data_IF_485549429482
#
_entry.id   IF_485549429482
#
_cell.length_a   1.000
_cell.length_b   1.000
_cell.length_c   1.000
_cell.angle_alpha   90.00
_cell.angle_beta   90.00
_cell.angle_gamma   90.00
#
_symmetry.space_group_name_H-M   'P 1'
#
loop_
_entity.id
_entity.type
_entity.pdbx_description
1 polymer ?
#
# COMPACT_ATOMS: atom_id res chain seq x y z
N UNK A 1 30.05 -51.94 4.34
CA UNK A 1 29.64 -51.02 2.97
C UNK A 1 28.47 -50.86 2.79
N UNK A 2 27.83 -49.97 3.36
CA UNK A 2 27.61 -48.27 2.20
C UNK A 2 26.59 -48.69 1.34
N UNK A 3 25.62 -48.28 0.79
CA UNK A 3 25.18 -46.95 1.27
C UNK A 3 23.52 -46.83 0.61
N UNK A 4 22.52 -46.14 1.17
CA UNK A 4 22.34 -45.20 1.13
C UNK A 4 20.95 -45.53 0.09
N UNK A 5 19.64 -45.81 0.20
CA UNK A 5 18.44 -44.29 0.58
C UNK A 5 17.65 -44.17 -1.01
N UNK A 6 16.16 -44.23 -0.75
CA UNK A 6 15.49 -43.72 -2.15
C UNK A 6 15.64 -42.45 -2.74
N UNK A 7 15.95 -42.46 -3.69
CA UNK A 7 15.61 -41.23 -4.71
C UNK A 7 14.90 -40.43 -4.70
N UNK A 8 14.27 -39.29 -3.72
CA UNK A 8 13.68 -38.61 -3.37
C UNK A 8 13.71 -37.73 -4.75
N UNK A 9 12.57 -38.27 -6.03
CA UNK A 9 12.12 -37.60 -6.90
C UNK A 9 11.97 -36.01 -6.70
N UNK A 10 12.87 -34.98 -6.47
CA UNK A 10 12.67 -33.56 -6.27
C UNK A 10 11.63 -32.95 -7.35
N UNK A 11 10.76 -32.74 -6.62
CA UNK A 11 9.53 -31.73 -7.20
C UNK A 11 10.21 -30.33 -7.22
N UNK A 12 11.57 -30.02 -7.92
CA UNK A 12 11.20 -28.47 -8.19
C UNK A 12 10.33 -28.35 -9.62
N UNK A 13 9.24 -27.97 -8.77
CA UNK A 13 8.05 -26.89 -9.46
C UNK A 13 8.96 -25.39 -9.44
N UNK A 14 9.43 -24.97 -10.26
CA UNK A 14 9.79 -23.55 -9.60
C UNK A 14 8.16 -23.03 -9.40
N UNK A 15 7.58 -22.67 -8.47
CA UNK A 15 6.68 -21.66 -7.82
C UNK A 15 6.87 -20.11 -8.65
N UNK A 16 6.62 -19.85 -9.55
CA UNK A 16 7.01 -18.45 -9.60
C UNK A 16 5.72 -17.68 -9.43
N UNK A 17 5.52 -17.63 -8.14
CA UNK A 17 4.74 -16.49 -7.50
C UNK A 17 4.80 -14.98 -7.83
N UNK A 18 4.25 -15.21 -9.54
CA UNK A 18 4.49 -13.52 -9.94
C UNK A 18 3.28 -12.86 -8.94
N UNK A 19 3.14 -12.15 -8.16
CA UNK A 19 2.35 -11.00 -7.01
C UNK A 19 2.38 -10.31 -8.07
N UNK A 20 1.66 -10.43 -8.99
CA UNK A 20 1.53 -8.97 -9.97
C UNK A 20 1.03 -7.87 -8.21
N UNK A 21 2.10 -6.86 -8.01
CA UNK A 21 1.40 -6.05 -7.12
C UNK A 21 0.61 -5.20 -7.66
N UNK A 22 -0.45 -5.15 -7.53
CA UNK A 22 -1.80 -4.63 -8.01
C UNK A 22 -1.59 -3.09 -7.32
N UNK A 23 -0.97 -1.65 -7.82
CA UNK A 23 -0.66 -0.88 -7.20
C UNK A 23 -1.59 -0.25 -7.95
N UNK A 24 -2.68 0.54 -6.53
CA UNK A 24 -3.78 1.78 -6.69
C UNK A 24 -3.70 2.75 -6.66
N UNK A 25 -4.29 3.62 -7.37
CA UNK A 25 -3.92 5.22 -7.24
C UNK A 25 -4.85 5.82 -6.20
N UNK A 26 -3.83 6.55 -5.62
CA UNK A 26 -4.83 7.18 -4.32
C UNK A 26 -4.44 8.99 -4.33
N UNK A 27 -5.60 9.35 -3.69
CA UNK A 27 -5.01 11.11 -3.18
C UNK A 27 -6.33 11.25 -2.20
N UNK A 28 -5.02 12.31 -1.67
CA UNK A 28 -5.42 12.42 0.08
C UNK A 28 -6.08 13.92 0.09
N UNK A 29 -7.31 14.36 0.25
CA UNK A 29 -7.09 16.10 0.50
C UNK A 29 -7.79 15.92 2.30
N UNK A 30 -6.56 17.34 2.39
CA UNK A 30 -7.26 17.61 3.86
C UNK A 30 -8.35 18.15 3.74
N UNK A 31 -9.48 18.24 4.87
CA UNK A 31 -10.93 18.92 4.81
C UNK A 31 -11.39 19.63 6.14
N UNK A 32 -11.86 20.86 6.07
CA UNK A 32 -12.41 21.39 7.79
C UNK A 32 -13.84 20.70 7.83
N UNK A 33 -13.77 21.37 8.89
CA UNK A 33 -15.24 20.53 10.01
C UNK A 33 -16.15 20.55 8.57
N UNK A 34 -16.20 21.36 7.69
CA UNK A 34 -17.34 21.68 6.54
C UNK A 34 -17.21 20.67 5.70
N UNK A 35 -16.03 19.18 5.65
CA UNK A 35 -15.52 19.00 4.58
C UNK A 35 -15.41 19.73 3.25
N UNK A 36 -14.77 21.01 3.45
CA UNK A 36 -14.25 21.62 2.23
C UNK A 36 -12.82 21.52 2.31
N UNK A 37 -12.77 21.10 0.63
CA UNK A 37 -11.02 20.66 0.69
C UNK A 37 -9.64 21.89 0.85
N UNK A 38 -8.68 21.90 1.67
CA UNK A 38 -8.24 22.61 1.85
C UNK A 38 -6.83 22.88 1.27
N UNK A 39 -6.72 21.58 1.02
CA UNK A 39 -5.30 21.23 -0.07
C UNK A 39 -4.98 19.73 -0.15
N UNK A 40 -5.14 19.16 -1.42
CA UNK A 40 -4.73 18.14 -2.12
C UNK A 40 -3.46 17.41 -2.61
N UNK A 41 -3.27 16.98 -1.61
CA UNK A 41 -1.96 15.78 -2.28
C UNK A 41 -2.01 15.53 -3.43
N UNK A 42 0.00 15.06 -4.10
CA UNK A 42 -0.24 14.59 -5.30
C UNK A 42 -0.77 13.43 -5.15
N UNK A 43 -1.32 12.85 -6.37
CA UNK A 43 -1.70 11.44 -6.79
C UNK A 43 -0.41 10.42 -6.31
N UNK A 44 -0.74 9.26 -5.54
CA UNK A 44 0.08 7.85 -5.72
C UNK A 44 -0.05 6.42 -5.70
N UNK A 45 0.43 5.83 -6.90
CA UNK A 45 0.36 4.76 -7.21
C UNK A 45 0.99 4.18 -6.74
N UNK A 46 0.36 3.29 -5.51
CA UNK A 46 1.66 2.63 -4.80
C UNK A 46 0.60 1.21 -3.88
N UNK A 47 2.05 0.44 -3.31
CA UNK A 47 1.21 -0.75 -2.41
C UNK A 47 -0.31 -0.09 -1.11
N UNK A 48 -0.74 -0.95 -0.60
CA UNK A 48 -1.04 -0.80 0.50
C UNK A 48 -0.17 -0.14 2.08
N UNK A 49 0.74 -0.47 2.07
CA UNK A 49 2.09 0.16 3.08
C UNK A 49 1.96 1.56 2.26
N UNK A 50 2.55 1.93 1.65
CA UNK A 50 2.92 2.70 1.15
C UNK A 50 1.33 3.76 1.55
N UNK A 51 0.58 3.49 0.97
CA UNK A 51 -0.54 4.19 1.05
C UNK A 51 -1.22 4.60 2.58
N UNK A 52 -0.66 3.65 3.62
CA UNK A 52 -1.02 3.90 4.99
C UNK A 52 -0.18 5.16 5.54
N UNK A 53 1.03 5.08 4.75
CA UNK A 53 2.08 5.94 5.01
C UNK A 53 1.71 7.07 4.75
N UNK A 54 1.05 7.34 3.57
CA UNK A 54 0.70 8.57 2.75
C UNK A 54 -0.43 8.70 3.96
N UNK A 55 -1.28 8.63 3.90
CA UNK A 55 -2.87 8.45 4.79
C UNK A 55 -2.30 9.43 6.32
N UNK A 56 -1.05 8.56 7.03
CA UNK A 56 -0.67 9.10 7.72
C UNK A 56 0.73 10.23 8.01
N UNK A 57 1.12 10.31 6.97
CA UNK A 57 1.75 11.87 6.67
C UNK A 57 0.28 13.01 6.70
N UNK A 58 -0.82 12.89 5.50
CA UNK A 58 -1.45 14.08 5.84
C UNK A 58 -2.39 13.90 6.90
N UNK A 59 -2.39 13.24 7.93
CA UNK A 59 -3.21 13.09 9.02
C UNK A 59 -2.09 13.98 10.24
N UNK A 60 -0.69 14.04 10.19
CA UNK A 60 0.38 14.30 11.10
C UNK A 60 0.44 16.03 10.68
N UNK A 61 0.23 16.19 9.38
CA UNK A 61 0.68 17.51 9.03
C UNK A 61 -0.87 18.44 8.93
N UNK A 62 -1.65 18.29 9.21
CA UNK A 62 -3.04 18.74 9.41
C UNK A 62 -3.66 18.26 10.43
N UNK A 63 -3.24 17.62 11.71
CA UNK A 63 -3.92 17.44 12.57
C UNK A 63 -4.23 18.52 13.64
N UNK A 64 -2.98 19.40 13.22
CA UNK A 64 -2.26 20.34 14.24
C UNK A 64 -3.32 21.82 14.18
N UNK A 65 -3.80 21.59 12.49
CA UNK A 65 -4.88 22.50 12.27
C UNK A 65 -5.79 22.20 12.42
N UNK A 66 -6.71 21.41 12.73
CA UNK A 66 -7.68 20.83 12.94
C UNK A 66 -8.58 20.47 11.53
N UNK A 67 -7.94 19.73 10.91
CA UNK A 67 -8.38 19.40 9.49
C UNK A 67 -7.73 17.81 9.58
N UNK A 68 -8.97 17.35 9.14
CA UNK A 68 -9.32 16.11 8.87
C UNK A 68 -8.78 15.86 7.33
N UNK A 69 -8.27 14.34 7.47
CA UNK A 69 -8.10 14.03 5.70
C UNK A 69 -8.78 12.83 5.00
N UNK A 70 -9.27 13.13 4.33
CA UNK A 70 -10.23 12.20 2.94
C UNK A 70 -8.81 11.26 2.17
N UNK A 71 -8.67 10.44 2.19
CA UNK A 71 -7.93 9.50 0.91
C UNK A 71 -9.11 9.21 0.11
N UNK A 72 -8.95 8.90 -1.12
CA UNK A 72 -9.94 7.94 -1.90
C UNK A 72 -9.35 7.44 -3.14
N UNK A 73 -9.16 6.25 -3.23
CA UNK A 73 -8.84 5.72 -4.77
C UNK A 73 -9.23 6.44 -6.09
N UNK A 74 -8.29 6.80 -7.04
CA UNK A 74 -8.26 7.86 -7.79
C UNK A 74 -8.00 6.64 -8.68
N UNK A 75 -8.98 6.21 -9.51
CA UNK A 75 -8.60 5.05 -10.65
C UNK A 75 -8.24 3.67 -10.14
#
# INVERSE_FOLDING_TARGET
>A
MMMRKPWIILLLTPFLFFTTSCKKCYECTAVDEDNVGVYTYPEICATKADYEHYVSRCQREFEDFGYDCKCSEVQ
#
